data_IF_958816574481
#
_entry.id   IF_958816574481
#
_cell.length_a   1.000
_cell.length_b   1.000
_cell.length_c   1.000
_cell.angle_alpha   90.00
_cell.angle_beta   90.00
_cell.angle_gamma   90.00
#
_symmetry.space_group_name_H-M   'P 1'
#
loop_
_entity.id
_entity.type
_entity.pdbx_description
1 polymer ?
#
# COMPACT_ATOMS: atom_id res chain seq x y z
N UNK A 1 -22.55 12.80 23.27
CA UNK A 1 -21.30 12.85 22.31
C UNK A 1 -21.64 12.98 21.01
N UNK A 2 -21.40 14.19 20.00
CA UNK A 2 -21.81 13.82 18.89
C UNK A 2 -20.68 13.31 17.64
N UNK A 3 -21.14 12.08 16.99
CA UNK A 3 -20.58 11.96 16.46
C UNK A 3 -19.69 12.13 15.52
N UNK A 4 -18.08 12.38 15.61
CA UNK A 4 -17.52 12.96 14.44
C UNK A 4 -17.87 12.81 13.36
N UNK A 5 -17.92 14.35 12.64
CA UNK A 5 -18.28 14.26 10.95
C UNK A 5 -17.70 13.61 10.44
N UNK A 6 -17.69 12.26 9.50
CA UNK A 6 -16.58 11.55 9.52
C UNK A 6 -16.89 12.29 7.75
N UNK A 7 -15.46 13.27 7.28
CA UNK A 7 -15.13 13.87 6.06
C UNK A 7 -14.69 12.68 5.08
N UNK A 8 -15.47 12.46 4.17
CA UNK A 8 -14.74 11.80 2.92
C UNK A 8 -15.15 12.18 1.49
N UNK A 9 -14.08 12.17 1.28
CA UNK A 9 -14.18 12.51 -0.34
C UNK A 9 -15.71 12.04 -0.98
N UNK A 10 -16.28 13.36 -1.83
CA UNK A 10 -17.19 12.95 -2.31
C UNK A 10 -16.78 11.67 -3.81
N UNK A 11 -17.76 11.38 -4.34
CA UNK A 11 -17.65 10.24 -5.33
C UNK A 11 -16.90 10.58 -6.63
N UNK A 12 -17.36 12.22 -6.64
CA UNK A 12 -16.40 12.73 -8.16
C UNK A 12 -14.94 12.90 -7.70
N UNK A 13 -14.41 13.20 -6.32
CA UNK A 13 -13.49 13.15 -5.72
C UNK A 13 -12.71 12.09 -6.03
N UNK A 14 -13.42 10.36 -5.59
CA UNK A 14 -12.88 9.82 -5.57
C UNK A 14 -13.06 8.94 -7.15
N UNK A 15 -13.63 10.18 -7.96
CA UNK A 15 -13.37 9.38 -9.35
C UNK A 15 -12.05 10.07 -9.88
N UNK A 16 -11.79 10.86 -9.57
CA UNK A 16 -10.66 12.12 -9.83
C UNK A 16 -9.71 11.63 -9.43
N UNK A 17 -9.67 11.07 -8.04
CA UNK A 17 -8.38 9.88 -7.63
C UNK A 17 -8.45 8.45 -8.45
N UNK A 18 -9.09 7.80 -8.87
CA UNK A 18 -9.11 7.27 -9.71
C UNK A 18 -8.26 6.84 -11.06
N UNK A 19 -9.14 7.72 -11.95
CA UNK A 19 -8.36 8.78 -13.13
C UNK A 19 -6.97 9.12 -13.18
N UNK A 20 -6.29 9.65 -11.98
CA UNK A 20 -4.96 10.26 -11.65
C UNK A 20 -4.46 8.96 -11.72
N UNK A 21 -4.71 7.99 -10.84
CA UNK A 21 -3.87 6.39 -10.44
C UNK A 21 -4.13 5.78 -11.74
N UNK A 22 -4.49 5.95 -12.88
CA UNK A 22 -5.32 5.09 -13.93
C UNK A 22 -3.81 4.75 -14.41
N UNK A 23 -3.20 6.18 -14.73
CA UNK A 23 -1.36 6.04 -15.72
C UNK A 23 -0.38 6.36 -15.05
N UNK A 24 0.53 5.30 -15.14
CA UNK A 24 1.91 5.45 -14.34
C UNK A 24 2.38 7.21 -14.56
N UNK A 25 2.06 7.96 -15.86
CA UNK A 25 2.36 9.20 -16.79
C UNK A 25 1.53 10.10 -16.20
N UNK A 26 -0.01 9.95 -15.50
CA UNK A 26 -0.87 10.96 -15.40
C UNK A 26 -0.46 11.58 -13.99
N UNK A 27 0.77 11.21 -13.38
CA UNK A 27 0.99 11.91 -11.67
C UNK A 27 1.12 11.12 -10.43
N UNK A 28 1.17 12.14 -9.13
CA UNK A 28 0.59 11.67 -8.16
C UNK A 28 -0.72 12.22 -7.55
N UNK A 29 -1.19 11.30 -6.50
CA UNK A 29 -2.23 11.97 -5.55
C UNK A 29 -1.80 12.41 -4.42
N UNK A 30 -2.28 13.03 -3.79
CA UNK A 30 -2.16 13.78 -2.21
C UNK A 30 -3.14 13.46 -1.32
N UNK A 31 -2.77 13.11 -0.10
CA UNK A 31 -4.09 12.69 0.52
C UNK A 31 -3.94 13.16 2.31
N UNK A 32 -4.45 13.72 2.56
CA UNK A 32 -4.43 13.78 4.13
C UNK A 32 -5.35 12.56 4.67
N UNK A 33 -4.88 11.87 5.88
CA UNK A 33 -5.86 10.50 6.41
C UNK A 33 -5.31 10.98 7.57
N UNK A 34 -6.70 11.01 8.70
CA UNK A 34 -6.39 11.07 9.96
C UNK A 34 -4.98 11.25 10.55
N UNK A 35 -4.75 12.69 10.09
CA UNK A 35 -3.70 13.38 10.34
C UNK A 35 -1.72 12.98 9.59
N UNK A 36 -2.54 12.11 8.91
CA UNK A 36 -0.93 11.67 8.16
C UNK A 36 -0.92 12.16 6.47
N UNK A 37 0.26 12.96 5.98
CA UNK A 37 0.10 13.35 5.04
C UNK A 37 0.11 11.57 3.62
N UNK A 38 -0.54 11.84 3.00
CA UNK A 38 -0.36 10.23 1.95
C UNK A 38 0.09 10.83 0.74
N UNK A 39 1.00 10.63 0.41
CA UNK A 39 1.77 10.97 -1.22
C UNK A 39 1.62 9.25 -1.82
N UNK A 40 1.08 9.10 -3.27
CA UNK A 40 0.35 7.75 -3.81
C UNK A 40 0.68 7.84 -5.08
N UNK A 41 1.80 7.33 -5.86
CA UNK A 41 1.96 7.39 -7.17
C UNK A 41 2.17 5.75 -7.94
N UNK A 42 1.79 5.89 -8.66
CA UNK A 42 1.78 4.34 -9.62
C UNK A 42 3.19 4.41 -10.10
N UNK A 43 4.02 3.89 -9.61
CA UNK A 43 5.76 3.17 -10.29
C UNK A 43 5.59 1.60 -10.78
N UNK A 44 6.65 1.45 -11.56
CA UNK A 44 7.02 0.74 -12.13
C UNK A 44 7.58 0.21 -10.70
N UNK A 45 7.39 -1.54 -10.94
CA UNK A 45 8.20 -2.51 -9.73
C UNK A 45 9.13 -3.55 -10.40
N UNK A 46 8.36 -3.80 -11.17
CA UNK A 46 9.54 -5.04 -12.23
C UNK A 46 8.92 -4.79 -13.56
N UNK A 47 9.82 -5.35 -14.63
CA UNK A 47 9.64 -5.25 -16.57
C UNK A 47 8.00 -5.50 -16.75
N UNK A 48 7.17 -4.42 -17.06
CA UNK A 48 5.49 -5.14 -17.17
C UNK A 48 5.06 -5.01 -15.90
N UNK A 49 5.41 -4.25 -14.95
CA UNK A 49 4.75 -4.55 -13.66
C UNK A 49 4.63 -3.34 -13.30
N UNK A 50 3.17 -2.74 -12.54
CA UNK A 50 3.38 -1.29 -12.04
C UNK A 50 2.40 -1.80 -10.69
N UNK A 51 2.55 -1.22 -9.70
CA UNK A 51 2.10 -0.72 -8.99
C UNK A 51 1.94 0.62 -8.16
N UNK A 52 0.39 0.37 -7.26
CA UNK A 52 0.18 2.05 -6.80
C UNK A 52 1.13 1.87 -5.04
N UNK A 53 1.96 2.83 -4.86
CA UNK A 53 2.59 2.77 -3.98
C UNK A 53 1.67 3.73 -3.00
N UNK A 54 2.37 4.15 -1.27
CA UNK A 54 1.92 4.79 -0.74
C UNK A 54 2.92 5.31 0.31
N UNK A 55 3.14 6.29 0.38
CA UNK A 55 3.95 7.03 0.92
C UNK A 55 3.72 7.54 2.04
N UNK A 56 4.09 7.45 3.22
CA UNK A 56 3.51 8.00 4.70
C UNK A 56 4.26 9.48 5.06
N UNK A 57 3.71 10.59 5.17
CA UNK A 57 4.51 11.72 5.74
C UNK A 57 5.90 11.44 4.46
N UNK A 58 5.57 11.40 3.06
CA UNK A 58 6.92 11.13 2.41
C UNK A 58 7.65 10.39 2.44
N UNK A 59 7.75 9.43 3.02
CA UNK A 59 8.63 8.04 3.03
C UNK A 59 8.08 6.58 3.32
N UNK A 60 8.52 5.49 2.72
CA UNK A 60 8.15 4.14 3.14
C UNK A 60 8.77 3.41 4.26
N UNK A 61 8.65 3.64 5.46
CA UNK A 61 9.24 3.25 6.09
C UNK A 61 9.61 1.54 6.64
N UNK A 62 10.73 0.97 6.61
CA UNK A 62 10.55 -0.49 7.12
C UNK A 62 9.79 -0.92 8.33
N UNK A 63 9.78 0.11 9.54
CA UNK A 63 8.70 -0.04 10.66
C UNK A 63 7.77 -0.65 10.28
N UNK A 64 6.88 0.15 9.20
CA UNK A 64 5.17 0.38 8.65
C UNK A 64 5.13 -0.99 8.05
N UNK A 65 6.31 -1.63 7.61
CA UNK A 65 5.83 -2.79 7.01
C UNK A 65 5.73 -3.88 8.07
N UNK A 66 6.20 -4.02 9.63
CA UNK A 66 6.06 -4.72 10.22
C UNK A 66 5.01 -5.27 10.79
N UNK A 67 4.54 -6.70 11.04
CA UNK A 67 3.43 -6.79 11.52
C UNK A 67 3.17 -6.00 12.67
N UNK A 68 1.61 -5.91 13.09
CA UNK A 68 1.11 -5.06 14.46
C UNK A 68 1.28 -3.56 14.29
N UNK A 69 1.91 -2.75 13.44
CA UNK A 69 2.40 -1.52 13.14
C UNK A 69 1.28 -0.44 12.84
N UNK A 70 0.46 0.10 14.22
CA UNK A 70 -0.69 1.15 13.48
C UNK A 70 -0.80 1.80 12.51
N UNK A 71 0.05 2.61 12.02
CA UNK A 71 0.25 3.25 10.85
C UNK A 71 0.28 2.29 9.47
N UNK A 72 1.05 1.21 9.74
CA UNK A 72 1.37 0.01 8.60
C UNK A 72 -0.38 -0.77 8.14
N UNK A 73 -0.75 -0.78 9.58
CA UNK A 73 -2.25 -1.55 9.45
C UNK A 73 -3.19 -0.31 9.07
N UNK A 74 -3.13 0.39 9.18
CA UNK A 74 -4.07 1.90 8.81
C UNK A 74 -4.29 2.47 6.93
N UNK A 75 -2.84 2.21 6.41
CA UNK A 75 -2.23 2.32 4.73
C UNK A 75 -2.45 1.46 4.28
N UNK A 76 -1.20 0.46 4.86
CA UNK A 76 -0.72 -0.47 3.81
C UNK A 76 -1.63 -1.58 3.90
N UNK A 77 -1.67 -2.65 2.60
CA UNK A 77 -2.29 -3.83 2.38
C UNK A 77 -1.59 -5.25 3.61
N UNK A 78 -2.36 -5.81 4.37
CA UNK A 78 -1.84 -7.44 4.88
C UNK A 78 -1.24 -8.37 3.85
N UNK A 79 -0.17 -8.73 3.48
CA UNK A 79 0.33 -9.89 2.78
C UNK A 79 1.11 -10.82 3.29
N UNK A 80 0.66 -11.97 3.19
CA UNK A 80 1.40 -13.06 3.49
C UNK A 80 3.04 -13.30 2.62
N UNK A 81 3.65 -13.48 2.97
CA UNK A 81 5.42 -13.99 2.61
C UNK A 81 5.60 -15.06 3.70
N UNK A 82 6.33 -15.50 2.36
CA UNK A 82 6.92 -16.77 2.96
C UNK A 82 8.56 -16.52 2.44
N UNK A 83 9.56 -17.25 3.69
CA UNK A 83 11.37 -16.97 3.58
C UNK A 83 11.93 -17.89 2.38
N UNK A 84 10.71 -19.23 2.16
CA UNK A 84 10.94 -19.85 1.05
C UNK A 84 10.49 -19.45 -0.34
N UNK A 85 11.31 -19.95 -1.18
CA UNK A 85 10.92 -19.28 -2.42
C UNK A 85 9.87 -20.87 -3.43
N UNK A 86 9.14 -20.88 -4.13
CA UNK A 86 8.79 -22.14 -4.78
C UNK A 86 9.47 -23.07 -5.37
N UNK A 87 10.75 -22.13 -5.81
CA UNK A 87 11.70 -23.43 -6.02
C UNK A 87 12.70 -24.39 -4.92
N UNK A 88 12.65 -23.68 -3.63
CA UNK A 88 13.05 -23.85 -2.70
C UNK A 88 12.29 -25.15 -1.63
N UNK A 89 10.76 -24.62 -2.30
CA UNK A 89 9.96 -25.56 -1.35
C UNK A 89 9.45 -27.12 -2.03
N UNK A 90 9.96 -26.77 -3.64
CA UNK A 90 10.11 -28.10 -4.72
C UNK A 90 11.48 -29.33 -4.09
N UNK A 91 12.22 -28.20 -3.74
CA UNK A 91 13.86 -28.86 -3.26
C UNK A 91 13.54 -29.39 -2.06
N UNK A 92 13.17 -28.63 -0.89
CA UNK A 92 12.75 -29.32 0.57
C UNK A 92 11.60 -30.44 0.24
N UNK A 93 10.61 -30.61 -0.90
CA UNK A 93 9.94 -31.37 -0.65
C UNK A 93 10.18 -32.84 -0.97
N UNK A 94 11.57 -32.16 -2.64
CA UNK A 94 12.27 -33.66 -2.39
C UNK A 94 12.81 -34.84 -1.84
N UNK A 95 14.17 -33.36 -0.89
CA UNK A 95 14.60 -34.03 -0.11
C UNK A 95 14.26 -34.51 1.06
N UNK A 96 13.11 -33.80 1.76
CA UNK A 96 12.91 -33.87 3.08
C UNK A 96 11.03 -34.36 3.28
N UNK A 97 10.55 -34.55 1.90
CA UNK A 97 9.25 -35.26 1.78
C UNK A 97 7.93 -34.15 2.04
N UNK A 98 6.77 -34.06 1.95
CA UNK A 98 5.68 -33.46 1.94
C UNK A 98 5.54 -32.67 3.24
N UNK A 99 5.42 -33.45 4.15
CA UNK A 99 5.08 -33.04 5.70
C UNK A 99 5.80 -32.39 6.16
N UNK A 100 7.39 -31.99 6.05
CA UNK A 100 8.34 -31.72 6.84
C UNK A 100 8.33 -30.51 5.95
N UNK A 101 8.06 -30.31 5.22
CA UNK A 101 8.21 -28.99 3.68
C UNK A 101 7.19 -28.09 4.34
N UNK A 102 5.75 -28.30 4.77
CA UNK A 102 4.62 -27.71 4.73
C UNK A 102 5.01 -27.00 6.22
N UNK A 103 5.60 -27.63 7.29
CA UNK A 103 6.06 -27.38 9.05
C UNK A 103 7.03 -26.32 8.94
N UNK A 104 8.13 -26.29 7.76
CA UNK A 104 9.02 -25.36 7.25
C UNK A 104 8.24 -24.08 7.25
N UNK A 105 7.69 -24.20 5.89
CA UNK A 105 6.99 -23.34 4.94
C UNK A 105 5.43 -22.37 6.30
N UNK A 106 5.08 -22.94 6.58
CA UNK A 106 4.58 -22.73 7.92
C UNK A 106 4.99 -21.98 8.76
N UNK A 107 6.11 -22.16 9.73
CA UNK A 107 7.12 -21.07 9.94
C UNK A 107 7.97 -20.29 9.67
N UNK A 108 8.39 -20.19 8.06
CA UNK A 108 8.51 -19.32 7.52
C UNK A 108 7.59 -18.22 7.12
N UNK A 109 6.61 -18.18 7.32
CA UNK A 109 5.30 -17.63 6.36
C UNK A 109 5.10 -16.41 7.66
N UNK A 110 5.09 -15.09 7.13
CA UNK A 110 4.51 -14.40 8.37
C UNK A 110 3.72 -13.02 7.40
N UNK A 111 2.74 -12.59 8.05
CA UNK A 111 1.99 -11.15 7.32
C UNK A 111 3.34 -10.11 7.49
N UNK A 112 3.16 -9.40 6.53
CA UNK A 112 3.75 -7.83 6.42
C UNK A 112 2.71 -6.93 6.08
N UNK A 113 2.61 -5.73 7.05
CA UNK A 113 1.88 -4.30 5.29
C UNK A 113 3.43 -4.59 4.37
N UNK A 114 1.96 -4.60 3.46
CA UNK A 114 2.95 -3.97 1.79
C UNK A 114 2.16 -3.00 1.63
N UNK A 115 3.28 -1.68 1.19
CA UNK A 115 3.43 -0.68 0.78
C UNK A 115 2.24 -0.48 -0.43
N UNK A 116 2.58 -1.38 -1.51
CA UNK A 116 2.26 -1.66 -3.08
C UNK A 116 0.88 -2.08 -3.23
N UNK A 117 -0.21 -1.65 -3.75
CA UNK A 117 -1.65 -1.24 -3.75
C UNK A 117 -1.66 -2.27 -5.79
N UNK A 118 -2.87 -3.25 -5.62
CA UNK A 118 -2.76 -4.08 -6.94
C UNK A 118 -3.37 -2.76 -7.91
N UNK A 119 -4.73 -2.00 -7.39
CA UNK A 119 -5.34 -0.76 -8.14
C UNK A 119 -5.43 0.47 -7.12
N UNK A 120 -5.54 1.41 -7.73
CA UNK A 120 -6.55 2.48 -7.08
C UNK A 120 -7.66 2.57 -5.80
N UNK A 121 -8.89 1.49 -6.36
CA UNK A 121 -9.74 1.21 -6.26
C UNK A 121 -9.91 0.52 -4.93
N UNK A 122 -8.57 -0.66 -5.07
CA UNK A 122 -8.16 -1.14 -3.65
C UNK A 122 -8.14 -0.65 -2.68
N UNK A 123 -6.85 0.32 -2.97
CA UNK A 123 -6.43 1.16 -1.61
C UNK A 123 -7.42 2.44 -1.17
N UNK A 124 -8.37 2.59 -1.90
CA UNK A 124 -9.81 3.42 -1.87
C UNK A 124 -10.33 2.74 -0.54
N UNK A 125 -10.58 1.59 -1.16
CA UNK A 125 -11.83 0.46 -0.34
C UNK A 125 -11.03 0.63 0.74
N UNK A 126 -9.70 -0.02 0.83
CA UNK A 126 -9.35 -0.06 2.52
C UNK A 126 -8.71 1.51 2.96
N UNK A 127 -8.53 2.76 2.43
CA UNK A 127 -8.89 3.55 3.68
C UNK A 127 -9.95 4.35 4.22
N UNK A 128 -10.73 4.23 2.94
CA UNK A 128 -12.44 4.52 3.81
C UNK A 128 -12.87 3.44 4.75
N UNK A 129 -12.13 2.38 5.06
CA UNK A 129 -12.43 1.54 5.88
C UNK A 129 -11.39 1.57 7.14
N UNK A 130 -10.45 2.26 6.93
CA UNK A 130 -9.61 2.05 8.07
C UNK A 130 -9.56 3.58 8.39
N UNK A 131 -9.70 4.70 7.89
CA UNK A 131 -9.50 5.91 7.85
C UNK A 131 -10.69 6.83 8.38
N UNK A 132 -10.77 7.45 9.20
CA UNK A 132 -11.98 8.59 9.69
C UNK A 132 -12.50 9.80 8.79
N UNK A 133 -11.24 10.18 8.78
CA UNK A 133 -11.04 11.98 8.09
C UNK A 133 -10.22 11.57 6.29
N UNK A 134 -10.53 11.75 5.96
CA UNK A 134 -10.00 11.84 4.23
C UNK A 134 -10.07 13.01 3.82
N UNK A 135 -9.06 13.88 3.28
CA UNK A 135 -9.16 14.90 2.16
C UNK A 135 -8.04 14.98 1.22
N UNK A 136 -8.64 15.07 -0.16
CA UNK A 136 -7.79 15.07 -1.27
C UNK A 136 -7.20 16.24 -1.33
N UNK A 137 -5.93 16.62 -1.30
CA UNK A 137 -4.61 17.40 -1.60
C UNK A 137 -4.81 18.33 -2.72
N UNK A 138 -3.95 17.42 -3.32
CA UNK A 138 -3.82 18.05 -5.05
C UNK A 138 -3.60 16.05 -5.48
N UNK A 139 -3.90 16.39 -6.77
CA UNK A 139 -4.15 15.35 -7.97
C UNK A 139 -3.02 15.93 -8.39
N UNK A 140 -2.45 14.79 -9.51
CA UNK A 140 -1.41 15.33 -10.48
C UNK A 140 -0.03 15.46 -10.41
N UNK A 141 1.16 16.27 -10.93
CA UNK A 141 2.10 16.44 -11.14
C UNK A 141 2.58 17.77 -10.04
N UNK A 142 3.53 17.51 -8.90
CA UNK A 142 3.65 18.62 -8.19
C UNK A 142 4.81 19.69 -9.40
N UNK A 143 4.18 20.90 -10.13
CA UNK A 143 4.74 21.73 -10.01
C UNK A 143 5.73 21.44 -9.34
N UNK A 144 7.36 22.33 -10.35
CA UNK A 144 8.72 21.86 -9.69
C UNK A 144 8.74 22.65 -8.05
N UNK A 145 8.59 21.94 -7.34
CA UNK A 145 9.30 22.92 -5.80
C UNK A 145 10.43 23.17 -6.56
N UNK A 146 10.41 24.28 -6.10
CA UNK A 146 11.79 25.38 -6.72
C UNK A 146 12.97 24.65 -5.87
N UNK A 147 13.90 24.32 -6.16
CA UNK A 147 15.16 23.57 -4.73
C UNK A 147 15.08 24.78 -4.20
N UNK A 148 14.60 24.79 -2.96
CA UNK A 148 15.62 25.32 -1.81
C UNK A 148 17.05 25.29 -2.08
N UNK A 149 17.26 26.42 -2.12
CA UNK A 149 18.98 26.68 -2.46
C UNK A 149 19.31 26.69 -0.82
#
# INVERSE_FOLDING_TARGET
MAKPETKHPSREEWQRFDEALASPWAGGVEVLADGHRLQIAVRQIKPLKFAVLVYVDGQIKQEFCNAGNAIGLKFYRPRTVCGYTRADQARMQKDWGKRWTKAQVKKATVVVNDPRWGSPSALRRHLVKTCTEIHLVRIGWPEKAEAAE
#
